data_IF_443606889653
#
_entry.id   IF_443606889653
#
_cell.length_a   1.000
_cell.length_b   1.000
_cell.length_c   1.000
_cell.angle_alpha   90.00
_cell.angle_beta   90.00
_cell.angle_gamma   90.00
#
_symmetry.space_group_name_H-M   'P 1'
#
loop_
_entity.id
_entity.type
_entity.pdbx_description
1 polymer ?
#
# COMPACT_ATOMS: atom_id res chain seq x y z
N UNK A 1 -27.24 -16.75 -19.41
CA UNK A 1 -26.63 -16.65 -18.29
C UNK A 1 -26.14 -16.32 -17.87
N UNK A 2 -26.22 -15.39 -16.62
CA UNK A 2 -25.29 -14.70 -16.21
C UNK A 2 -24.50 -15.16 -15.20
N UNK A 3 -23.70 -15.88 -14.60
CA UNK A 3 -22.68 -16.43 -13.82
C UNK A 3 -22.56 -15.00 -12.62
N UNK A 4 -23.40 -14.80 -12.13
CA UNK A 4 -23.00 -13.85 -10.85
C UNK A 4 -22.26 -14.59 -9.97
N UNK A 5 -21.03 -14.42 -9.95
CA UNK A 5 -19.96 -14.90 -9.31
C UNK A 5 -20.33 -14.13 -7.39
N UNK A 6 -20.65 -15.03 -6.74
CA UNK A 6 -21.02 -14.57 -5.58
C UNK A 6 -19.47 -14.22 -4.76
N UNK A 7 -19.37 -12.66 -4.30
CA UNK A 7 -17.78 -12.57 -3.72
C UNK A 7 -17.93 -13.21 -2.15
N UNK A 8 -16.56 -13.78 -2.12
CA UNK A 8 -16.68 -14.60 -0.60
C UNK A 8 -16.38 -13.21 0.34
N UNK A 9 -17.28 -13.88 1.58
CA UNK A 9 -17.31 -12.80 2.76
C UNK A 9 -15.07 -12.48 2.72
N UNK A 10 -14.76 -12.75 2.82
CA UNK A 10 -12.95 -12.63 2.66
C UNK A 10 -12.98 -11.29 1.92
N UNK A 11 -13.08 -11.44 0.11
CA UNK A 11 -12.93 -10.53 -0.56
C UNK A 11 -14.06 -9.23 -0.38
N UNK A 12 -14.90 -9.09 0.69
CA UNK A 12 -15.83 -8.16 0.68
C UNK A 12 -14.88 -7.21 1.61
N UNK A 13 -14.08 -8.06 2.23
CA UNK A 13 -13.74 -6.89 4.00
C UNK A 13 -12.46 -6.83 3.43
N UNK A 14 -11.68 -7.60 2.18
CA UNK A 14 -10.60 -6.84 1.54
C UNK A 14 -10.82 -5.48 0.70
N UNK A 15 -12.02 -5.53 -0.14
CA UNK A 15 -12.42 -4.55 -0.47
C UNK A 15 -12.54 -3.42 0.23
N UNK A 16 -13.14 -3.52 0.99
CA UNK A 16 -13.93 -2.52 2.04
C UNK A 16 -12.51 -2.07 2.49
N UNK A 17 -11.40 -2.51 3.34
CA UNK A 17 -10.22 -1.54 3.63
C UNK A 17 -9.30 -1.44 2.56
N UNK A 18 -9.50 -1.53 1.49
CA UNK A 18 -8.63 -1.43 0.22
C UNK A 18 -9.27 -0.01 -0.48
N UNK A 19 -10.58 0.09 -0.25
CA UNK A 19 -11.01 1.37 -0.52
C UNK A 19 -10.51 2.50 0.14
N UNK A 20 -10.69 2.03 1.84
CA UNK A 20 -10.15 2.97 2.69
C UNK A 20 -8.45 3.52 2.31
N UNK A 21 -7.46 2.29 1.82
CA UNK A 21 -6.03 2.56 1.20
C UNK A 21 -6.51 3.44 0.19
N UNK A 22 -7.25 3.78 -0.87
CA UNK A 22 -7.65 4.38 -1.87
C UNK A 22 -7.98 5.93 -1.67
N UNK A 23 -8.56 5.94 -0.34
CA UNK A 23 -9.10 7.49 0.10
C UNK A 23 -7.55 8.35 0.53
N UNK A 24 -6.20 7.21 1.21
CA UNK A 24 -5.44 8.08 1.67
C UNK A 24 -4.62 8.02 0.27
N UNK A 25 -4.55 7.29 -0.40
CA UNK A 25 -3.82 7.58 -1.71
C UNK A 25 -4.41 8.59 -2.95
N UNK A 26 -5.67 8.79 -2.34
CA UNK A 26 -6.83 10.24 -3.05
C UNK A 26 -5.86 11.90 -2.44
N UNK A 27 -5.36 11.60 -0.90
CA UNK A 27 -4.42 12.68 -0.60
C UNK A 27 -3.10 12.54 -1.04
N UNK A 28 -2.94 11.95 -0.99
CA UNK A 28 -1.11 11.90 -2.16
C UNK A 28 -1.27 12.67 -3.49
N UNK A 29 -2.40 12.33 -4.19
CA UNK A 29 -2.67 12.57 -5.12
C UNK A 29 -2.97 13.95 -5.44
N UNK A 30 -3.78 14.54 -4.36
CA UNK A 30 -3.81 15.94 -4.09
C UNK A 30 -2.66 16.66 -3.99
N UNK A 31 -1.95 16.59 -3.42
CA UNK A 31 -0.29 17.02 -2.91
C UNK A 31 0.75 16.98 -4.30
N UNK A 32 0.14 16.42 -5.38
CA UNK A 32 1.16 16.34 -6.38
C UNK A 32 2.19 14.99 -6.29
N UNK A 33 1.52 14.10 -5.08
CA UNK A 33 2.65 13.01 -4.86
C UNK A 33 2.42 11.87 -5.49
N UNK A 34 2.69 10.55 -5.52
CA UNK A 34 2.58 9.37 -6.55
C UNK A 34 1.44 9.00 -5.21
N UNK A 35 0.52 8.55 -6.09
CA UNK A 35 -1.01 8.16 -5.16
C UNK A 35 -0.73 6.49 -4.70
N UNK A 36 -0.43 6.79 -3.52
CA UNK A 36 -0.42 5.69 -2.64
C UNK A 36 -0.69 5.56 -1.38
N UNK A 37 -1.33 4.99 -0.71
CA UNK A 37 -2.37 4.85 0.57
C UNK A 37 -1.90 3.55 1.13
N UNK A 38 -2.19 3.46 2.45
CA UNK A 38 -1.81 2.51 3.26
C UNK A 38 -2.84 2.56 4.71
N UNK A 39 -3.58 1.12 4.77
CA UNK A 39 -4.37 1.26 6.23
C UNK A 39 -3.83 -0.38 7.05
N UNK A 40 -3.77 0.07 8.48
CA UNK A 40 -3.55 -1.26 8.72
C UNK A 40 -4.84 -1.64 10.02
N UNK A 41 -5.05 -2.49 9.86
CA UNK A 41 -5.96 -3.06 10.40
C UNK A 41 -6.03 -3.69 11.40
N UNK A 42 -6.65 -4.19 12.54
CA UNK A 42 -6.86 -4.58 13.94
C UNK A 42 -8.16 -4.92 14.33
N UNK A 43 -8.36 -6.55 14.69
CA UNK A 43 -9.76 -6.26 15.67
C UNK A 43 -10.90 -5.56 14.66
N UNK A 44 -10.68 -5.57 12.96
CA UNK A 44 -11.63 -4.94 12.09
C UNK A 44 -11.51 -4.13 12.64
N UNK A 45 -10.74 -2.96 13.15
CA UNK A 45 -10.69 -1.30 13.04
C UNK A 45 -9.10 -1.25 12.45
N UNK A 46 -9.45 0.42 11.41
CA UNK A 46 -8.46 0.72 11.04
C UNK A 46 -7.70 1.77 12.42
N UNK A 47 -6.01 0.90 12.95
CA UNK A 47 -5.57 1.58 13.88
C UNK A 47 -4.15 2.57 13.25
N UNK A 48 -3.81 2.49 11.81
CA UNK A 48 -3.17 3.20 11.13
C UNK A 48 -3.13 3.32 9.51
N UNK A 49 -2.67 4.98 9.58
CA UNK A 49 -3.25 5.03 7.95
C UNK A 49 -2.24 6.33 7.45
N UNK A 50 -2.12 6.09 6.44
CA UNK A 50 -0.40 6.96 5.37
C UNK A 50 -0.87 6.73 4.21
N UNK A 51 -0.04 7.89 3.91
CA UNK A 51 -0.16 8.23 2.43
C UNK A 51 1.39 8.40 1.82
N UNK A 52 1.47 8.39 0.11
CA UNK A 52 2.75 8.79 0.31
C UNK A 52 3.32 10.31 0.32
N UNK A 53 4.22 10.65 1.33
CA UNK A 53 4.57 12.21 0.93
C UNK A 53 5.67 12.51 0.66
N UNK A 54 6.43 11.81 -0.11
CA UNK A 54 8.11 11.88 0.11
C UNK A 54 8.68 13.15 -0.44
N UNK A 55 8.04 13.63 -1.39
CA UNK A 55 8.38 15.10 -1.95
C UNK A 55 8.05 16.33 -1.05
N UNK A 56 7.07 16.13 -0.37
CA UNK A 56 6.30 16.91 0.47
C UNK A 56 6.81 16.99 1.47
N UNK A 57 7.31 16.06 2.72
CA UNK A 57 8.10 15.83 3.91
C UNK A 57 10.02 15.84 3.72
N UNK A 58 10.29 16.06 2.31
CA UNK A 58 11.81 15.78 1.90
C UNK A 58 12.18 14.70 2.53
N UNK A 59 11.16 13.52 2.77
CA UNK A 59 12.09 12.29 3.68
C UNK A 59 11.75 11.23 2.63
N UNK A 60 12.67 9.94 2.45
CA UNK A 60 12.46 9.22 1.82
C UNK A 60 11.63 8.03 2.48
N UNK A 61 11.96 8.09 4.02
CA UNK A 61 10.96 7.20 4.57
C UNK A 61 9.69 7.43 4.50
N UNK A 62 9.18 8.75 4.18
CA UNK A 62 7.49 9.72 3.81
C UNK A 62 6.91 8.35 2.90
N UNK A 63 7.00 7.10 2.97
CA UNK A 63 6.34 6.00 2.31
C UNK A 63 4.63 5.88 3.20
N UNK A 64 3.77 5.52 2.46
CA UNK A 64 2.64 5.35 3.03
C UNK A 64 2.32 3.90 4.11
N UNK A 65 3.14 2.95 3.71
CA UNK A 65 3.33 2.14 4.60
C UNK A 65 4.45 1.87 5.88
N UNK A 66 5.51 2.85 5.37
CA UNK A 66 5.94 3.64 6.92
C UNK A 66 5.13 4.00 7.75
N UNK A 67 4.32 5.23 7.39
CA UNK A 67 3.90 6.34 8.01
C UNK A 67 2.50 5.62 8.53
N UNK A 68 1.70 4.62 8.29
CA UNK A 68 0.83 2.99 8.88
C UNK A 68 1.27 2.71 9.90
N UNK A 69 2.70 1.84 9.88
CA UNK A 69 3.00 1.15 10.60
C UNK A 69 3.28 2.01 11.45
N UNK A 70 3.81 3.67 11.81
CA UNK A 70 4.64 4.09 12.85
C UNK A 70 3.25 4.33 13.80
N UNK A 71 2.05 4.42 13.04
CA UNK A 71 0.94 5.27 14.00
C UNK A 71 0.26 3.90 14.46
N UNK A 72 0.30 2.65 13.75
CA UNK A 72 -0.35 1.31 14.24
C UNK A 72 0.62 0.96 15.54
N UNK A 73 1.59 0.86 15.77
CA UNK A 73 2.70 0.99 16.35
C UNK A 73 2.07 1.35 17.64
N UNK A 74 1.98 3.26 17.45
CA UNK A 74 1.57 3.91 18.68
C UNK A 74 0.36 3.47 19.17
N UNK A 75 -0.63 3.28 18.68
CA UNK A 75 -2.16 2.73 18.76
C UNK A 75 -1.97 1.47 19.60
N UNK A 76 -1.21 0.65 19.24
CA UNK A 76 -1.01 -0.69 20.12
C UNK A 76 -0.54 -0.59 21.37
N UNK A 77 0.83 0.36 21.03
CA UNK A 77 1.61 0.61 22.00
C UNK A 77 3.06 -0.89 21.89
N UNK A 78 3.50 -1.42 21.01
CA UNK A 78 4.30 -2.37 20.83
C UNK A 78 4.89 -2.06 18.81
N UNK A 79 5.73 -2.05 19.15
CA UNK A 79 6.40 -2.49 18.00
C UNK A 79 5.59 -3.72 17.17
N UNK A 80 5.31 -4.33 17.48
CA UNK A 80 4.77 -5.97 17.10
C UNK A 80 3.45 -5.30 16.59
N UNK A 81 2.98 -6.10 15.32
CA UNK A 81 1.86 -6.08 14.76
C UNK A 81 1.06 -7.33 14.13
N UNK A 82 1.40 -8.36 15.23
CA UNK A 82 1.21 -9.58 14.50
C UNK A 82 -0.22 -10.34 14.44
N UNK A 83 -1.26 -9.11 15.06
CA UNK A 83 -2.81 -9.43 14.98
C UNK A 83 -3.18 -8.53 13.91
N UNK A 84 -2.63 -8.17 13.00
CA UNK A 84 -2.89 -6.57 12.03
C UNK A 84 -2.90 -7.09 10.68
N UNK A 85 -3.78 -6.71 9.98
CA UNK A 85 -3.47 -7.07 8.42
C UNK A 85 -3.44 -5.45 7.55
N UNK A 86 -2.34 -5.50 6.60
CA UNK A 86 -1.93 -4.33 6.06
C UNK A 86 -2.45 -4.13 4.35
N UNK A 87 -2.86 -2.95 4.31
CA UNK A 87 -3.46 -2.82 3.05
C UNK A 87 -3.37 -1.70 2.21
N UNK A 88 -2.61 -2.26 1.18
CA UNK A 88 -1.68 -0.86 0.46
C UNK A 88 -2.29 -0.78 -1.42
N UNK A 89 -2.21 0.69 -1.60
CA UNK A 89 -2.61 0.19 -2.96
C UNK A 89 -1.87 0.04 -4.29
N UNK A 90 -0.78 -0.13 -3.62
CA UNK A 90 0.59 -0.86 -4.63
C UNK A 90 1.81 -1.41 -3.71
N UNK A 91 2.28 -2.67 -4.60
CA UNK A 91 3.45 -3.15 -3.87
C UNK A 91 4.46 -2.84 -3.21
N UNK A 92 4.55 -3.04 -2.09
CA UNK A 92 6.07 -2.09 -1.81
C UNK A 92 7.06 -2.26 -2.07
N UNK A 93 7.87 -1.56 -1.84
CA UNK A 93 9.18 -1.46 -2.31
C UNK A 93 9.83 -2.41 -1.24
N UNK A 94 11.61 -2.33 -1.50
CA UNK A 94 12.19 -3.06 -0.58
C UNK A 94 12.26 -2.22 0.85
N UNK A 95 12.06 -1.17 0.97
CA UNK A 95 12.50 -0.40 2.11
C UNK A 95 10.86 -0.81 2.78
N UNK A 96 9.47 -0.60 2.27
CA UNK A 96 8.64 -1.32 3.45
C UNK A 96 8.08 -2.42 3.79
N UNK A 97 8.44 -3.15 2.19
CA UNK A 97 8.36 -4.56 2.46
C UNK A 97 9.49 -5.13 3.91
N UNK A 98 10.24 -4.83 4.05
CA UNK A 98 11.60 -4.81 4.99
C UNK A 98 10.91 -4.30 6.76
N UNK A 99 10.43 -3.43 6.49
CA UNK A 99 9.20 -2.78 7.62
C UNK A 99 8.21 -3.80 8.13
N UNK A 100 7.46 -4.30 7.25
CA UNK A 100 6.42 -5.34 7.40
C UNK A 100 6.90 -6.44 7.82
N UNK A 101 8.09 -6.99 7.49
CA UNK A 101 8.59 -8.00 7.94
C UNK A 101 9.49 -8.18 9.57
N UNK A 102 9.89 -6.45 9.61
CA UNK A 102 10.08 -6.07 10.80
C UNK A 102 9.26 -6.11 11.97
N UNK A 103 8.00 -5.15 11.68
CA UNK A 103 6.95 -5.58 12.62
C UNK A 103 5.93 -6.50 12.73
N UNK A 104 6.65 -7.86 11.79
CA UNK A 104 5.56 -9.10 12.17
C UNK A 104 4.42 -9.09 11.88
N UNK A 105 3.87 -8.35 10.68
CA UNK A 105 2.86 -7.86 10.29
C UNK A 105 2.13 -9.10 9.64
N UNK A 106 1.17 -9.85 9.61
CA UNK A 106 1.27 -11.30 9.21
C UNK A 106 0.57 -11.71 7.94
N UNK A 107 -0.21 -10.46 7.44
CA UNK A 107 -0.97 -10.14 6.41
C UNK A 107 -1.04 -8.95 5.61
N UNK A 108 -0.71 -8.85 4.43
CA UNK A 108 -0.72 -7.96 3.19
C UNK A 108 -1.37 -8.48 2.12
N UNK A 109 -2.74 -7.14 2.00
CA UNK A 109 -2.97 -7.07 0.61
C UNK A 109 -2.96 -6.36 -0.04
N UNK A 110 -2.43 -6.04 -1.33
CA UNK A 110 -2.21 -5.31 -2.35
C UNK A 110 -3.08 -4.84 -3.59
N UNK A 111 -2.88 -3.96 -4.05
CA UNK A 111 -4.02 -3.84 -5.56
C UNK A 111 -3.06 -4.00 -6.87
N UNK A 112 -2.00 -2.99 -6.91
CA UNK A 112 -1.52 -2.85 -8.12
C UNK A 112 -0.08 -3.38 -7.41
N UNK A 113 0.53 -4.18 -8.42
CA UNK A 113 2.00 -4.94 -8.96
C UNK A 113 2.88 -3.43 -9.27
N UNK A 114 3.78 -3.34 -8.98
CA UNK A 114 4.91 -2.81 -8.81
C UNK A 114 6.24 -2.90 -9.48
N UNK A 115 6.32 -3.23 -11.03
CA UNK A 115 7.60 -3.99 -11.77
C UNK A 115 9.06 -3.62 -11.39
N UNK A 116 9.04 -2.42 -11.17
CA UNK A 116 10.25 -1.23 -11.42
C UNK A 116 11.20 -1.51 -9.67
N UNK A 117 10.00 -1.54 -8.80
CA UNK A 117 10.25 -1.33 -7.38
C UNK A 117 9.88 -2.76 -6.04
N UNK A 118 8.84 -3.03 -6.79
CA UNK A 118 8.34 -3.85 -6.35
C UNK A 118 9.29 -5.29 -5.56
N UNK A 119 9.14 -5.49 -4.04
CA UNK A 119 9.80 -6.45 -3.47
C UNK A 119 8.72 -7.48 -2.66
N UNK A 120 7.11 -7.71 -3.30
CA UNK A 120 6.33 -8.65 -2.70
C UNK A 120 5.81 -9.67 -3.59
N UNK A 121 6.73 -10.03 -4.71
CA UNK A 121 6.81 -11.08 -5.69
C UNK A 121 6.97 -9.79 -7.64
N UNK A 122 7.01 -8.99 -7.27
CA UNK A 122 7.95 -8.08 -8.57
C UNK A 122 9.18 -8.66 -9.13
N UNK A 123 10.21 -8.06 -8.52
CA UNK A 123 11.18 -8.13 -8.13
C UNK A 123 12.17 -9.23 -7.69
N UNK A 124 11.74 -9.35 -6.56
CA UNK A 124 12.02 -10.01 -5.17
C UNK A 124 10.88 -10.45 -4.30
N UNK A 125 10.88 -11.39 -3.60
CA UNK A 125 9.73 -11.33 -2.61
C UNK A 125 10.35 -11.37 -0.57
N UNK A 126 10.73 -10.47 -0.58
CA UNK A 126 11.26 -10.10 0.87
C UNK A 126 10.06 -10.54 1.85
N UNK A 127 8.43 -10.60 1.43
CA UNK A 127 7.74 -11.24 2.18
C UNK A 127 7.67 -12.85 2.41
N UNK A 128 8.48 -13.62 1.72
CA UNK A 128 8.19 -14.88 2.00
C UNK A 128 9.84 -15.53 2.07
N UNK A 129 10.84 -14.82 2.12
CA UNK A 129 12.29 -15.44 2.24
C UNK A 129 12.23 -16.18 3.68
N UNK A 130 12.41 -17.61 3.58
CA UNK A 130 12.41 -18.58 4.53
C UNK A 130 13.69 -18.76 5.40
N UNK A 131 14.25 -17.55 5.24
CA UNK A 131 15.56 -17.87 6.31
C UNK A 131 15.07 -16.38 7.43
N UNK A 132 14.12 -15.34 6.92
CA UNK A 132 13.91 -14.69 7.98
C UNK A 132 13.16 -15.52 9.30
N UNK A 133 13.39 -14.99 9.98
CA UNK A 133 12.17 -15.10 11.59
C UNK A 133 10.66 -14.95 11.30
N UNK A 134 10.45 -14.19 10.01
CA UNK A 134 8.81 -14.18 9.91
C UNK A 134 8.59 -14.40 8.43
N UNK A 135 7.62 -14.65 8.22
CA UNK A 135 6.84 -14.75 6.51
C UNK A 135 5.46 -14.41 6.95
N UNK A 136 5.33 -13.62 5.75
CA UNK A 136 4.15 -13.13 5.14
C UNK A 136 2.63 -13.37 4.40
N UNK A 137 1.75 -13.90 4.65
CA UNK A 137 0.67 -13.85 3.75
C UNK A 137 0.31 -13.21 3.21
N UNK A 138 0.24 -12.77 1.51
CA UNK A 138 0.19 -12.39 0.78
C UNK A 138 -1.22 -12.28 -0.21
N UNK A 139 -1.84 -10.83 -0.22
CA UNK A 139 -3.01 -11.22 -1.27
C UNK A 139 -2.51 -10.29 -2.38
N UNK A 140 -3.07 -10.59 -3.42
CA UNK A 140 -2.89 -9.40 -4.69
C UNK A 140 -4.09 -8.87 -5.18
N UNK A 141 -3.84 -8.08 -6.16
CA UNK A 141 -5.15 -8.11 -6.95
C UNK A 141 -6.88 -7.27 -6.58
N UNK A 142 -6.46 -7.14 -5.47
CA UNK A 142 -7.74 -6.27 -4.96
C UNK A 142 -7.88 -5.02 -5.30
N UNK A 143 -9.05 -4.78 -6.11
CA UNK A 143 -9.11 -3.58 -6.93
C UNK A 143 -8.35 -3.22 -7.73
N UNK A 144 -7.48 -3.34 -8.27
CA UNK A 144 -6.14 -3.63 -9.00
C UNK A 144 -6.11 -2.54 -9.95
N UNK A 145 -7.30 -2.60 -10.76
CA UNK A 145 -8.21 -2.31 -12.13
C UNK A 145 -7.76 -0.25 -11.71
N UNK A 146 -8.74 -0.23 -10.41
CA UNK A 146 -8.94 1.40 -10.12
C UNK A 146 -7.65 1.83 -9.37
N UNK A 147 -6.51 0.96 -8.67
CA UNK A 147 -5.54 2.00 -8.65
C UNK A 147 -4.25 1.76 -9.53
N UNK A 148 -4.45 0.81 -10.62
CA UNK A 148 -3.80 1.15 -11.90
C UNK A 148 -3.74 2.25 -12.44
N UNK A 149 -5.09 2.61 -12.98
CA UNK A 149 -5.67 4.12 -13.70
C UNK A 149 -5.03 5.17 -12.91
N UNK A 150 -5.93 5.20 -11.47
CA UNK A 150 -5.28 6.42 -10.60
C UNK A 150 -3.91 6.76 -10.86
N UNK A 151 -2.62 5.39 -10.86
CA UNK A 151 -1.49 5.54 -11.03
C UNK A 151 -0.63 6.40 -13.00
N UNK A 152 -2.02 5.85 -13.85
CA UNK A 152 -1.62 5.92 -14.82
C UNK A 152 -1.93 7.27 -15.19
N UNK A 153 -3.04 8.04 -14.83
CA UNK A 153 -3.35 9.09 -14.47
C UNK A 153 -2.59 9.98 -14.17
N UNK A 154 -2.37 10.23 -13.08
CA UNK A 154 -1.38 10.88 -12.14
C UNK A 154 -0.16 10.74 -12.97
N UNK A 155 0.62 9.53 -13.59
CA UNK A 155 2.00 10.24 -14.35
C UNK A 155 1.89 10.59 -15.45
N UNK A 156 0.71 10.71 -16.45
CA UNK A 156 0.14 11.00 -17.69
C UNK A 156 -0.05 12.69 -17.55
N UNK A 157 -0.30 13.02 -16.16
CA UNK A 157 -0.75 14.57 -15.55
C UNK A 157 0.94 15.12 -15.48
N UNK A 158 1.35 14.36 -14.81
CA UNK A 158 2.80 14.88 -14.48
C UNK A 158 3.78 15.19 -15.29
N UNK A 159 4.01 14.33 -16.97
CA UNK A 159 4.33 14.41 -17.96
C UNK A 159 3.92 15.51 -18.60
N UNK A 160 2.79 16.02 -18.35
CA UNK A 160 2.05 17.25 -19.10
C UNK A 160 2.43 18.41 -18.51
N UNK A 161 2.69 18.22 -17.28
CA UNK A 161 2.83 19.50 -16.10
C UNK A 161 4.59 19.55 -16.79
N UNK A 162 4.99 18.86 -16.62
CA UNK A 162 6.49 18.50 -17.04
C UNK A 162 6.75 19.40 -18.50
N UNK A 163 6.33 19.40 -19.25
CA UNK A 163 6.55 19.70 -21.02
C UNK A 163 6.11 21.68 -20.57
N UNK A 164 5.08 21.25 -20.33
CA UNK A 164 4.80 23.36 -19.72
C UNK A 164 5.60 24.14 -19.24
N UNK A 165 6.47 23.59 -18.04
CA UNK A 165 7.41 24.36 -17.60
C UNK A 165 9.04 23.96 -18.27
N UNK A 166 8.97 23.32 -19.17
CA UNK A 166 10.20 23.81 -19.59
C UNK A 166 10.23 24.89 -21.54
N UNK A 167 8.56 24.87 -21.51
CA UNK A 167 8.14 25.72 -22.72
C UNK A 167 8.25 27.26 -22.08
N UNK A 168 8.41 27.47 -20.98
CA UNK A 168 8.89 28.76 -20.31
C UNK A 168 10.15 29.11 -20.05
#
# INVERSE_FOLDING_TARGET
MSVQLSMSYSDNIDEKYMREAIKQAKKAYALDEVPIGCVIVHEGKIIGRGYNRRNTDKSTLAHAEITAIKKASKKIGDWRLEECTLYVTLEPCQMCAGAIVQARIPKVVMASMNPKAGCAGSIINILDIKEFNHQVEVVNGVLQEECSTMLKEFFKELRIKKKMSKTL
#
